data_IF_779163564963
#
_entry.id   IF_779163564963
#
_cell.length_a   1.000
_cell.length_b   1.000
_cell.length_c   1.000
_cell.angle_alpha   90.00
_cell.angle_beta   90.00
_cell.angle_gamma   90.00
#
_symmetry.space_group_name_H-M   'P 1'
#
loop_
_entity.id
_entity.type
_entity.pdbx_description
1 polymer ?
#
# COMPACT_ATOMS: atom_id res chain seq x y z
N UNK A 1 -0.45 -8.64 -13.39
CA UNK A 1 1.10 -9.58 -13.88
C UNK A 1 1.87 -9.13 -12.75
N UNK A 2 2.63 -8.19 -12.12
CA UNK A 2 3.43 -8.19 -11.36
C UNK A 2 3.39 -8.76 -10.22
N UNK A 3 1.96 -9.27 -9.22
CA UNK A 3 1.50 -9.75 -8.07
C UNK A 3 2.13 -11.59 -8.57
N UNK A 4 1.83 -11.80 -9.94
CA UNK A 4 2.04 -13.36 -10.41
C UNK A 4 3.56 -13.12 -10.62
N UNK A 5 4.23 -12.50 -10.99
CA UNK A 5 5.77 -12.83 -11.15
C UNK A 5 6.28 -13.19 -9.80
N UNK A 6 5.84 -11.94 -8.71
CA UNK A 6 6.61 -11.99 -7.44
C UNK A 6 6.35 -13.55 -6.60
N UNK A 7 5.15 -13.95 -6.87
CA UNK A 7 4.48 -15.59 -6.48
C UNK A 7 5.95 -16.48 -7.04
N UNK A 8 5.82 -16.36 -8.41
CA UNK A 8 6.61 -17.03 -9.31
C UNK A 8 7.62 -16.83 -8.50
N UNK A 9 8.73 -16.09 -8.23
CA UNK A 9 10.42 -15.90 -7.63
C UNK A 9 10.13 -16.32 -6.37
N UNK A 10 9.38 -16.26 -5.38
CA UNK A 10 9.20 -16.47 -3.82
C UNK A 10 9.21 -18.05 -4.57
N UNK A 11 8.58 -19.04 -5.04
CA UNK A 11 7.99 -19.85 -4.98
C UNK A 11 9.11 -20.88 -5.55
N UNK A 12 10.00 -20.41 -6.78
CA UNK A 12 11.31 -21.07 -7.38
C UNK A 12 12.48 -20.67 -6.06
N UNK A 13 12.61 -19.90 -5.35
CA UNK A 13 13.20 -19.61 -4.44
C UNK A 13 13.36 -20.48 -3.03
N UNK A 14 11.92 -20.98 -2.89
CA UNK A 14 11.94 -21.76 -1.93
C UNK A 14 11.64 -23.13 -2.33
N UNK A 15 11.68 -23.29 -3.51
CA UNK A 15 12.38 -24.71 -4.43
C UNK A 15 13.57 -25.15 -4.32
N UNK A 16 14.63 -23.99 -4.60
CA UNK A 16 15.66 -23.94 -5.09
C UNK A 16 16.72 -24.57 -3.56
N UNK A 17 15.85 -23.75 -2.26
CA UNK A 17 16.98 -24.22 -1.20
C UNK A 17 15.59 -24.83 -0.41
N UNK A 18 14.80 -25.00 -0.14
CA UNK A 18 14.35 -26.63 -0.09
C UNK A 18 14.78 -27.67 -0.17
N UNK A 19 14.68 -27.62 -1.27
CA UNK A 19 16.01 -29.17 -1.87
C UNK A 19 17.56 -29.55 -1.00
N UNK A 20 17.90 -28.52 -0.30
CA UNK A 20 19.09 -28.74 0.08
C UNK A 20 18.92 -29.14 1.53
N UNK A 21 17.70 -29.15 1.88
CA UNK A 21 17.23 -29.85 3.20
C UNK A 21 17.36 -31.00 3.23
N UNK A 22 16.70 -31.50 1.47
CA UNK A 22 16.13 -32.94 1.70
C UNK A 22 17.06 -33.97 0.93
N UNK A 23 18.14 -32.98 0.66
CA UNK A 23 19.50 -33.74 -0.36
C UNK A 23 20.30 -34.70 0.11
N UNK A 24 19.95 -35.86 0.35
CA UNK A 24 20.50 -36.53 0.84
C UNK A 24 21.80 -37.45 0.46
N UNK A 25 22.07 -38.20 -1.01
CA UNK A 25 22.74 -38.28 -1.83
C UNK A 25 23.37 -37.34 -2.81
N UNK A 26 24.44 -37.59 -3.56
CA UNK A 26 25.14 -36.68 -4.27
C UNK A 26 24.17 -36.87 -6.01
N UNK A 27 23.90 -35.72 -6.35
CA UNK A 27 23.39 -36.14 -7.76
C UNK A 27 23.37 -35.01 -8.02
N UNK A 28 22.80 -35.17 -10.26
CA UNK A 28 22.73 -33.60 -11.09
C UNK A 28 21.25 -33.34 -10.91
N UNK A 29 21.31 -32.18 -10.56
CA UNK A 29 20.40 -31.27 -9.63
C UNK A 29 20.17 -30.13 -10.49
N UNK A 30 19.56 -29.67 -11.87
CA UNK A 30 19.25 -29.01 -12.31
C UNK A 30 18.24 -27.91 -11.51
N UNK A 31 17.39 -28.36 -11.08
CA UNK A 31 16.70 -27.11 -9.54
C UNK A 31 17.96 -25.83 -9.19
N UNK A 32 19.16 -26.22 -9.46
CA UNK A 32 20.39 -25.13 -9.14
C UNK A 32 19.60 -23.90 -9.97
N UNK A 33 19.46 -23.88 -10.87
CA UNK A 33 19.56 -23.09 -12.01
C UNK A 33 18.02 -22.07 -11.43
N UNK A 34 17.23 -22.55 -11.13
CA UNK A 34 16.34 -21.73 -10.14
C UNK A 34 16.65 -20.25 -10.07
N UNK A 35 17.68 -20.09 -9.17
CA UNK A 35 18.42 -19.71 -8.44
C UNK A 35 18.97 -18.55 -9.38
N UNK A 36 19.76 -18.68 -10.42
CA UNK A 36 19.89 -17.01 -11.36
C UNK A 36 18.80 -17.07 -11.77
N UNK A 37 17.93 -17.69 -12.23
CA UNK A 37 16.78 -17.49 -13.21
C UNK A 37 15.57 -16.35 -12.18
N UNK A 38 15.53 -16.63 -10.85
CA UNK A 38 14.96 -16.24 -10.29
C UNK A 38 15.57 -14.75 -9.72
N UNK A 39 17.14 -14.40 -9.59
CA UNK A 39 17.17 -13.72 -9.68
C UNK A 39 17.30 -12.51 -11.10
N UNK A 40 17.45 -12.97 -12.40
CA UNK A 40 17.06 -12.56 -13.32
C UNK A 40 15.62 -11.44 -13.32
N UNK A 41 14.92 -12.75 -13.01
CA UNK A 41 13.11 -12.00 -12.97
C UNK A 41 13.13 -10.82 -11.92
N UNK A 42 13.80 -11.43 -11.31
CA UNK A 42 13.23 -10.02 -10.14
C UNK A 42 14.09 -8.65 -10.20
N UNK A 43 15.19 -8.80 -11.31
CA UNK A 43 15.84 -7.65 -11.80
C UNK A 43 15.13 -6.92 -12.68
N UNK A 44 14.62 -7.59 -13.91
CA UNK A 44 13.37 -7.49 -14.87
C UNK A 44 11.95 -7.08 -14.29
N UNK A 45 11.86 -7.07 -12.74
CA UNK A 45 10.66 -6.81 -12.17
C UNK A 45 10.91 -5.38 -12.05
N UNK A 46 11.94 -5.16 -11.20
CA UNK A 46 12.53 -3.56 -10.99
C UNK A 46 12.33 -2.56 -11.85
N UNK A 47 12.69 -3.89 -13.04
CA UNK A 47 13.28 -2.84 -14.65
C UNK A 47 11.53 -2.35 -15.19
N UNK A 48 10.65 -3.21 -15.08
CA UNK A 48 9.23 -3.44 -15.52
C UNK A 48 8.32 -2.58 -14.78
N UNK A 49 8.52 -2.97 -13.26
CA UNK A 49 7.56 -2.00 -12.83
C UNK A 49 7.78 -1.22 -11.60
N UNK A 50 9.20 -1.09 -11.41
CA UNK A 50 9.68 0.04 -9.98
C UNK A 50 9.77 -0.82 -9.52
N UNK A 51 10.27 -0.03 -7.85
CA UNK A 51 10.64 -0.23 -7.38
C UNK A 51 9.69 -0.35 -5.89
N UNK A 52 9.20 -1.27 -4.99
CA UNK A 52 8.65 -1.58 -4.03
C UNK A 52 9.15 -2.58 -3.38
N UNK A 53 8.50 -2.85 -1.86
CA UNK A 53 8.91 -3.60 -0.53
C UNK A 53 9.19 -5.08 -1.48
N UNK A 54 8.45 -5.34 -1.65
CA UNK A 54 8.04 -6.89 -1.99
C UNK A 54 8.85 -7.00 -3.06
N UNK A 55 9.59 -6.13 -4.07
CA UNK A 55 10.51 -6.16 -5.42
C UNK A 55 12.12 -6.43 -4.66
N UNK A 56 11.92 -5.07 -3.80
CA UNK A 56 13.35 -5.28 -3.34
C UNK A 56 13.34 -6.54 -2.13
N UNK A 57 12.74 -6.93 -1.44
CA UNK A 57 12.42 -8.64 -0.92
C UNK A 57 12.92 -9.60 -1.81
N UNK A 58 12.08 -10.00 -2.74
CA UNK A 58 12.38 -10.53 -4.02
C UNK A 58 13.92 -10.54 -4.55
N UNK A 59 14.14 -9.60 -4.65
CA UNK A 59 15.98 -9.04 -5.52
C UNK A 59 16.71 -9.11 -3.87
N UNK A 60 16.88 -9.23 -2.65
CA UNK A 60 17.90 -9.40 -1.95
C UNK A 60 17.74 -11.10 -1.61
N UNK A 61 16.15 -11.56 -1.18
CA UNK A 61 16.11 -13.06 -1.07
C UNK A 61 16.71 -13.97 -2.11
N UNK A 62 16.66 -13.39 -3.57
CA UNK A 62 17.11 -14.19 -4.70
C UNK A 62 18.94 -14.45 -4.84
N UNK A 63 19.30 -12.64 -3.97
CA UNK A 63 21.08 -12.52 -4.22
C UNK A 63 21.39 -13.39 -2.92
N UNK A 64 20.85 -13.85 -2.08
CA UNK A 64 21.53 -14.59 -1.12
C UNK A 64 20.89 -16.03 -1.40
N UNK A 65 20.01 -16.12 -2.21
CA UNK A 65 19.90 -17.86 -2.78
C UNK A 65 21.08 -18.22 -3.65
N UNK A 66 21.37 -16.87 -4.41
CA UNK A 66 22.19 -17.13 -5.17
C UNK A 66 23.80 -17.51 -4.70
N UNK A 67 24.46 -16.22 -4.12
CA UNK A 67 25.30 -16.82 -3.19
C UNK A 67 25.56 -17.96 -2.38
N UNK A 68 24.42 -18.58 -1.85
CA UNK A 68 23.92 -19.89 -1.15
C UNK A 68 24.35 -21.07 -2.01
N UNK A 69 24.13 -20.73 -3.11
CA UNK A 69 24.16 -22.04 -3.95
C UNK A 69 25.01 -21.79 -5.42
N UNK A 70 26.01 -20.96 -5.01
CA UNK A 70 27.05 -20.45 -6.13
C UNK A 70 28.02 -22.04 -6.32
N UNK A 71 28.40 -22.40 -5.53
CA UNK A 71 29.53 -23.63 -5.45
C UNK A 71 28.68 -25.01 -6.25
N UNK A 72 27.31 -25.38 -6.16
CA UNK A 72 26.39 -25.84 -6.50
C UNK A 72 26.13 -25.83 -8.05
N UNK A 73 25.75 -24.26 -7.90
CA UNK A 73 25.81 -23.79 -9.53
C UNK A 73 27.08 -24.28 -10.15
N UNK A 74 28.19 -24.17 -9.87
CA UNK A 74 29.32 -24.23 -10.45
C UNK A 74 30.32 -25.64 -10.84
N UNK A 75 29.74 -26.61 -9.62
CA UNK A 75 29.89 -27.74 -10.50
C UNK A 75 28.73 -28.34 -10.84
N UNK A 76 27.47 -27.97 -11.19
CA UNK A 76 26.50 -27.91 -12.15
C UNK A 76 27.00 -27.73 -13.38
N UNK A 77 27.42 -26.62 -13.82
CA UNK A 77 27.99 -25.83 -14.87
C UNK A 77 29.16 -26.86 -15.76
N UNK A 78 29.85 -27.05 -14.92
CA UNK A 78 30.71 -28.28 -14.78
C UNK A 78 30.76 -30.06 -15.10
N UNK A 79 29.03 -30.50 -14.92
CA UNK A 79 28.41 -31.20 -14.99
C UNK A 79 28.96 -32.37 -14.02
N UNK A 80 29.52 -31.99 -12.97
CA UNK A 80 29.85 -32.96 -11.44
C UNK A 80 28.60 -33.02 -10.80
N UNK A 81 28.51 -34.05 -10.13
CA UNK A 81 27.13 -34.13 -8.86
C UNK A 81 27.92 -33.50 -7.88
N UNK A 82 26.95 -32.48 -7.48
CA UNK A 82 26.62 -32.29 -6.18
C UNK A 82 26.54 -33.19 -5.01
N UNK A 83 27.81 -33.71 -4.15
CA UNK A 83 27.88 -34.14 -3.24
C UNK A 83 27.25 -33.76 -1.64
N UNK A 84 27.61 -32.99 -0.92
CA UNK A 84 26.92 -32.53 0.15
C UNK A 84 27.04 -31.20 0.63
N UNK A 85 25.73 -31.43 1.21
CA UNK A 85 25.82 -29.52 1.79
C UNK A 85 26.58 -29.33 3.43
N UNK A 86 26.91 -28.48 3.71
CA UNK A 86 27.95 -27.92 5.15
C UNK A 86 26.21 -27.91 5.99
N UNK A 87 26.69 -28.15 7.36
CA UNK A 87 25.27 -28.14 8.56
C UNK A 87 25.39 -26.48 8.36
N UNK A 88 26.51 -25.80 8.13
CA UNK A 88 25.94 -24.02 7.69
C UNK A 88 25.51 -23.89 6.73
N UNK A 89 25.57 -24.50 5.46
CA UNK A 89 24.86 -24.43 4.40
C UNK A 89 23.30 -24.80 4.74
N UNK A 90 23.09 -25.49 5.41
CA UNK A 90 21.77 -25.70 5.73
C UNK A 90 20.74 -25.32 6.64
N UNK A 91 21.72 -24.12 7.75
CA UNK A 91 21.01 -23.57 8.43
C UNK A 91 20.53 -22.27 7.50
N UNK A 92 21.53 -21.80 6.36
CA UNK A 92 21.54 -20.73 6.08
C UNK A 92 20.12 -20.73 4.97
N UNK A 93 20.05 -22.53 4.39
CA UNK A 93 19.30 -22.02 3.61
C UNK A 93 18.00 -22.10 4.54
N UNK A 94 17.77 -22.61 5.39
CA UNK A 94 16.41 -23.02 6.52
C UNK A 94 16.14 -21.23 6.81
N UNK A 95 17.15 -20.67 6.72
CA UNK A 95 16.81 -18.83 6.86
C UNK A 95 16.01 -18.53 6.22
N UNK A 96 17.20 -18.33 4.72
CA UNK A 96 16.61 -17.94 3.58
C UNK A 96 15.26 -18.55 2.96
N UNK A 97 14.98 -19.47 3.43
CA UNK A 97 13.36 -20.35 2.94
C UNK A 97 12.29 -19.20 3.92
N UNK A 98 12.56 -19.25 5.22
CA UNK A 98 11.78 -18.67 6.44
C UNK A 98 11.90 -16.95 5.87
N UNK A 99 12.84 -16.61 5.26
CA UNK A 99 12.44 -15.40 4.92
C UNK A 99 11.69 -15.45 3.32
N UNK A 100 11.90 -15.94 2.78
CA UNK A 100 11.01 -16.52 1.76
C UNK A 100 9.47 -16.47 1.79
N UNK A 101 9.18 -17.23 2.82
CA UNK A 101 7.64 -17.73 3.14
C UNK A 101 7.24 -16.42 3.97
N UNK A 102 7.82 -16.23 4.83
CA UNK A 102 7.52 -14.67 5.32
C UNK A 102 7.20 -13.67 4.08
N UNK A 103 7.91 -13.43 3.55
CA UNK A 103 7.46 -12.68 2.27
C UNK A 103 6.51 -12.79 1.64
N UNK A 104 6.15 -14.05 1.16
CA UNK A 104 5.60 -15.06 -0.20
C UNK A 104 4.00 -14.43 0.48
N UNK A 105 3.87 -15.09 1.81
CA UNK A 105 2.66 -14.82 3.23
C UNK A 105 2.74 -13.60 3.80
N UNK A 106 2.99 -12.14 3.08
CA UNK A 106 3.02 -10.74 3.71
C UNK A 106 2.41 -10.49 2.04
N UNK A 107 2.97 -10.96 0.67
CA UNK A 107 2.38 -10.93 -0.25
C UNK A 107 1.27 -11.47 -0.52
N UNK A 108 1.22 -12.32 -0.10
CA UNK A 108 -0.41 -12.62 -0.06
C UNK A 108 -1.64 -12.13 0.53
N UNK A 109 -1.48 -11.93 2.09
CA UNK A 109 -2.25 -11.40 3.02
C UNK A 109 -1.99 -9.58 2.51
N UNK A 110 -1.14 -9.13 2.09
CA UNK A 110 -1.68 -7.49 1.49
C UNK A 110 -1.99 -7.54 0.16
N UNK A 111 -2.03 -8.41 -0.68
CA UNK A 111 -1.91 -8.19 -1.89
C UNK A 111 -3.52 -7.63 -2.08
N UNK A 112 -3.53 -6.84 -3.38
CA UNK A 112 -4.19 -6.06 -4.08
C UNK A 112 -5.80 -6.57 -4.51
N UNK A 113 -6.47 -5.72 -4.04
CA UNK A 113 -8.01 -6.52 -4.29
C UNK A 113 -7.99 -6.25 -5.79
N UNK A 114 -8.49 -7.39 -6.48
CA UNK A 114 -8.86 -7.29 -7.79
C UNK A 114 -9.97 -6.86 -8.03
N UNK A 115 -10.46 -5.69 -8.28
CA UNK A 115 -11.77 -5.08 -8.92
C UNK A 115 -12.01 -5.01 -9.94
N UNK A 116 -13.66 -5.53 -10.23
CA UNK A 116 -13.98 -6.01 -11.82
C UNK A 116 -14.93 -4.80 -11.92
N UNK A 117 -14.26 -3.57 -12.86
CA UNK A 117 -14.60 -2.61 -12.63
C UNK A 117 -15.66 -2.67 -14.28
N UNK A 118 -15.22 -3.58 -15.19
CA UNK A 118 -16.00 -3.51 -16.35
C UNK A 118 -17.91 -3.89 -15.97
N UNK A 119 -17.97 -4.96 -14.80
CA UNK A 119 -19.15 -5.11 -14.34
C UNK A 119 -19.81 -3.98 -13.63
N UNK A 120 -19.16 -3.16 -13.25
CA UNK A 120 -19.91 -2.37 -12.22
C UNK A 120 -20.27 -0.72 -12.83
N UNK A 121 -19.65 -1.02 -14.15
CA UNK A 121 -20.10 0.79 -14.70
C UNK A 121 -18.92 1.89 -13.78
N UNK A 122 -17.76 1.55 -12.91
CA UNK A 122 -17.09 2.21 -11.96
C UNK A 122 -15.95 2.58 -13.09
N UNK A 123 -15.05 3.80 -13.65
CA UNK A 123 -14.17 3.92 -14.33
C UNK A 123 -12.93 4.50 -13.18
N UNK A 124 -12.06 3.81 -13.36
CA UNK A 124 -10.93 4.69 -12.17
C UNK A 124 -9.75 5.42 -12.70
N UNK A 125 -10.12 6.98 -12.86
CA UNK A 125 -8.91 7.74 -13.53
C UNK A 125 -8.09 8.30 -12.82
N UNK A 126 -6.40 8.05 -12.75
CA UNK A 126 -5.37 8.75 -12.40
C UNK A 126 -4.94 10.07 -13.17
N UNK A 127 -4.99 11.15 -11.86
CA UNK A 127 -4.70 12.64 -12.01
C UNK A 127 -3.38 12.73 -11.53
N UNK A 128 -2.44 13.50 -11.83
CA UNK A 128 -1.39 14.27 -11.10
C UNK A 128 -1.95 15.57 -10.68
N UNK A 129 -1.01 15.51 -9.35
CA UNK A 129 -1.00 17.55 -8.80
C UNK A 129 0.66 17.42 -8.48
N UNK A 130 0.48 18.52 -8.70
CA UNK A 130 1.80 19.23 -8.29
C UNK A 130 2.62 19.26 -6.81
N UNK A 131 3.42 18.57 -7.02
CA UNK A 131 4.09 18.15 -5.31
C UNK A 131 4.44 19.50 -4.67
N UNK A 132 4.46 20.45 -5.53
CA UNK A 132 5.26 21.48 -4.83
C UNK A 132 4.49 22.29 -2.99
N UNK A 133 3.52 22.05 -3.06
CA UNK A 133 2.92 22.41 -1.58
C UNK A 133 3.61 21.35 -0.36
N UNK A 134 4.06 20.52 -0.86
CA UNK A 134 5.24 19.52 0.27
C UNK A 134 6.42 20.69 0.64
N UNK A 135 6.80 21.24 0.13
CA UNK A 135 8.36 21.98 -0.14
C UNK A 135 8.25 22.42 1.51
N UNK A 136 6.89 22.58 2.59
CA UNK A 136 6.95 22.66 3.83
C UNK A 136 7.49 21.08 4.69
N UNK A 137 7.68 20.65 4.20
CA UNK A 137 7.68 19.10 4.21
C UNK A 137 8.98 18.24 4.18
N UNK A 138 9.31 18.69 3.45
CA UNK A 138 10.99 18.09 2.42
C UNK A 138 11.83 19.04 2.55
N UNK A 139 12.40 19.14 3.81
CA UNK A 139 13.29 20.17 4.03
C UNK A 139 14.90 20.03 3.23
N UNK A 140 14.81 18.87 3.23
CA UNK A 140 16.10 18.02 2.37
C UNK A 140 15.84 17.15 1.25
N UNK A 141 15.39 17.80 0.16
CA UNK A 141 15.56 16.76 -0.86
C UNK A 141 16.62 17.27 -1.94
N UNK A 142 17.50 16.12 -1.52
CA UNK A 142 18.55 16.59 -3.11
C UNK A 142 17.98 16.02 -4.35
N UNK A 143 16.44 15.27 -4.12
CA UNK A 143 15.98 15.62 -5.49
C UNK A 143 14.51 16.48 -5.48
N UNK A 144 14.07 16.80 -6.69
CA UNK A 144 12.44 17.28 -6.81
C UNK A 144 11.30 16.72 -5.92
N UNK A 145 10.73 17.74 -5.57
CA UNK A 145 9.32 16.95 -5.02
C UNK A 145 8.73 16.31 -6.00
N UNK A 146 8.62 15.14 -5.62
CA UNK A 146 7.27 14.12 -6.94
C UNK A 146 6.07 14.98 -6.55
N UNK A 147 5.29 14.56 -7.54
CA UNK A 147 3.89 15.11 -7.47
C UNK A 147 3.03 13.87 -7.17
N UNK A 148 1.74 14.53 -6.45
CA UNK A 148 0.87 13.17 -5.52
C UNK A 148 0.19 12.87 -7.17
N UNK A 149 -0.17 11.51 -6.90
CA UNK A 149 -0.59 10.63 -7.86
C UNK A 149 -2.85 10.95 -7.12
N UNK A 150 -3.46 11.29 -7.97
CA UNK A 150 -4.39 11.29 -7.55
C UNK A 150 -5.52 10.59 -8.34
N UNK A 151 -6.59 9.41 -7.61
CA UNK A 151 -7.44 8.71 -8.12
C UNK A 151 -8.67 8.96 -7.93
N UNK A 152 -9.26 9.27 -9.10
CA UNK A 152 -10.48 9.56 -9.18
C UNK A 152 -11.35 7.99 -9.43
N UNK A 153 -12.83 7.84 -8.35
CA UNK A 153 -13.47 6.79 -9.38
C UNK A 153 -14.59 7.64 -9.57
N UNK A 154 -15.54 7.40 -10.62
CA UNK A 154 -16.78 8.00 -11.13
C UNK A 154 -17.47 6.71 -11.45
N UNK A 155 -18.81 6.71 -11.59
CA UNK A 155 -19.76 5.85 -12.34
C UNK A 155 -20.26 5.96 -13.88
N UNK A 156 -20.09 5.34 -14.59
CA UNK A 156 -20.51 5.65 -16.42
C UNK A 156 -21.94 5.91 -16.19
N UNK A 157 -22.78 6.44 -17.15
CA UNK A 157 -22.22 7.84 -16.90
C UNK A 157 -22.57 8.40 -15.72
N UNK A 158 -21.64 9.51 -15.77
CA UNK A 158 -21.38 10.21 -14.83
C UNK A 158 -22.55 11.47 -14.69
N UNK A 159 -23.84 10.81 -14.11
CA UNK A 159 -25.48 11.81 -14.03
C UNK A 159 -25.13 12.99 -13.03
N UNK A 160 -24.70 12.60 -11.85
CA UNK A 160 -23.92 13.70 -10.96
C UNK A 160 -22.80 14.24 -10.64
N UNK A 161 -22.11 15.04 -11.09
CA UNK A 161 -21.07 16.04 -10.76
C UNK A 161 -21.13 16.87 -9.28
N UNK A 162 -22.21 16.90 -8.90
CA UNK A 162 -22.82 17.38 -7.96
C UNK A 162 -22.52 17.06 -6.26
N UNK A 163 -22.43 15.43 -6.23
CA UNK A 163 -22.10 14.96 -4.96
C UNK A 163 -20.72 14.15 -5.33
N UNK A 164 -19.76 15.32 -5.07
CA UNK A 164 -18.02 14.82 -4.39
C UNK A 164 -17.96 14.58 -3.62
N UNK A 165 -17.31 13.33 -3.04
CA UNK A 165 -16.73 13.53 -1.97
C UNK A 165 -14.76 12.88 -2.22
N UNK A 166 -14.34 13.59 -1.39
CA UNK A 166 -12.90 13.67 -0.96
C UNK A 166 -12.42 12.90 0.25
N UNK A 167 -11.17 11.65 -0.07
CA UNK A 167 -10.78 11.18 1.01
C UNK A 167 -9.43 11.24 1.39
N UNK A 168 -8.62 11.82 2.53
CA UNK A 168 -7.84 11.74 3.14
C UNK A 168 -7.20 10.83 3.81
N UNK A 169 -6.49 9.98 3.08
CA UNK A 169 -5.45 8.94 3.93
C UNK A 169 -4.41 8.99 4.70
N UNK A 170 -4.63 8.15 5.85
CA UNK A 170 -4.06 8.13 6.75
C UNK A 170 -2.48 7.78 6.25
N UNK A 171 -1.19 8.76 6.70
CA UNK A 171 0.02 8.52 6.83
C UNK A 171 0.57 6.99 6.69
N UNK A 172 -0.47 6.16 6.97
CA UNK A 172 -0.02 4.83 7.71
C UNK A 172 -1.10 3.94 6.47
N UNK A 173 -1.50 4.60 5.44
CA UNK A 173 -2.45 4.17 4.29
C UNK A 173 -2.11 4.58 2.71
N UNK A 174 -2.73 4.14 2.40
CA UNK A 174 -2.69 4.74 0.56
C UNK A 174 -4.31 4.50 0.15
N UNK A 175 -3.95 5.04 -1.22
CA UNK A 175 -5.73 5.08 -2.01
C UNK A 175 -5.87 3.47 -2.52
N UNK A 176 -4.53 2.97 -2.17
CA UNK A 176 -4.63 1.20 -3.07
C UNK A 176 -5.15 0.59 -2.06
N UNK A 177 -5.12 0.94 -0.63
CA UNK A 177 -5.12 0.13 0.72
C UNK A 177 -6.98 0.57 0.83
N UNK A 178 -7.53 1.41 0.52
CA UNK A 178 -9.06 2.26 0.68
C UNK A 178 -9.65 1.89 -0.69
N UNK A 179 -8.92 0.95 -1.48
CA UNK A 179 -9.62 1.31 -2.94
C UNK A 179 -10.95 0.51 -2.79
N UNK A 180 -11.48 -0.82 -2.05
CA UNK A 180 -12.45 -1.50 -2.06
C UNK A 180 -13.48 -0.37 -1.56
N UNK A 181 -13.15 0.54 -0.66
CA UNK A 181 -14.19 1.47 0.07
C UNK A 181 -14.99 2.86 -1.02
N UNK A 182 -13.31 3.10 -1.63
CA UNK A 182 -13.39 4.04 -2.67
C UNK A 182 -14.24 3.88 -4.15
N UNK A 183 -13.85 2.33 -4.28
CA UNK A 183 -14.78 2.16 -5.53
C UNK A 183 -16.14 1.69 -5.30
N UNK A 184 -16.99 1.22 -3.57
CA UNK A 184 -18.22 0.95 -3.70
C UNK A 184 -18.81 2.03 -3.08
N UNK A 185 -18.62 3.48 -3.01
CA UNK A 185 -18.93 4.76 -2.70
C UNK A 185 -19.21 5.35 -4.13
N UNK A 186 -18.26 4.94 -5.09
CA UNK A 186 -18.41 5.35 -6.73
C UNK A 186 -19.60 4.77 -7.02
N UNK A 187 -19.65 3.50 -7.15
CA UNK A 187 -20.95 2.89 -6.92
C UNK A 187 -22.17 3.10 -6.78
N UNK A 188 -21.92 3.67 -5.78
CA UNK A 188 -23.40 4.32 -4.59
C UNK A 188 -23.56 5.77 -5.54
N UNK A 189 -22.69 6.04 -6.25
CA UNK A 189 -23.06 7.53 -7.03
C UNK A 189 -22.34 8.35 -6.61
N UNK A 190 -21.30 8.36 -6.11
CA UNK A 190 -20.69 9.42 -5.56
C UNK A 190 -19.48 10.01 -6.56
N UNK A 191 -19.06 10.86 -7.13
CA UNK A 191 -17.30 10.87 -7.53
C UNK A 191 -16.49 11.10 -6.24
N UNK A 192 -15.67 10.41 -6.13
CA UNK A 192 -14.66 9.83 -5.38
C UNK A 192 -13.34 10.20 -5.41
N UNK A 193 -12.29 10.97 -4.81
CA UNK A 193 -11.30 11.34 -5.05
C UNK A 193 -10.68 11.45 -3.94
N UNK A 194 -9.23 10.79 -4.25
CA UNK A 194 -7.73 10.54 -2.94
C UNK A 194 -6.45 10.24 -3.75
N UNK A 195 -6.10 11.33 -2.54
CA UNK A 195 -4.62 11.20 -3.05
C UNK A 195 -3.54 10.47 -2.44
N UNK A 196 -2.49 10.05 -3.18
CA UNK A 196 -1.78 9.43 -2.69
C UNK A 196 -0.14 10.17 -2.42
N UNK A 197 -0.24 10.86 -0.75
CA UNK A 197 0.83 11.72 -0.60
C UNK A 197 1.96 11.87 0.03
N UNK A 198 2.00 10.19 0.39
CA UNK A 198 2.99 9.18 0.82
C UNK A 198 4.06 8.62 -0.48
N UNK A 199 3.46 8.52 -1.39
CA UNK A 199 3.98 7.62 -2.15
C UNK A 199 4.83 8.24 -3.05
N UNK A 200 6.15 8.04 -3.64
CA UNK A 200 6.58 8.60 -4.64
C UNK A 200 6.76 8.10 -6.08
N UNK A 201 6.61 8.45 -6.84
CA UNK A 201 6.43 8.04 -8.50
C UNK A 201 8.06 8.09 -9.02
N UNK A 202 9.15 8.71 -8.32
CA UNK A 202 10.16 9.05 -9.32
C UNK A 202 11.32 8.63 -8.97
N UNK A 203 12.02 7.91 -7.70
CA UNK A 203 12.93 7.53 -7.70
C UNK A 203 13.60 6.57 -6.48
N UNK A 204 14.25 5.79 -7.28
CA UNK A 204 14.80 4.41 -6.28
C UNK A 204 14.63 4.38 -4.86
N UNK A 205 15.64 5.30 -4.26
CA UNK A 205 15.46 5.26 -2.11
C UNK A 205 14.19 5.86 -2.03
N UNK A 206 13.51 6.95 -2.19
CA UNK A 206 12.39 7.68 -1.84
C UNK A 206 11.50 6.73 -2.19
N UNK A 207 10.95 5.74 -2.92
CA UNK A 207 9.95 5.10 -2.80
C UNK A 207 9.99 3.73 -2.22
N UNK A 208 11.06 3.31 -1.88
CA UNK A 208 10.83 2.72 -0.32
C UNK A 208 11.03 2.64 0.67
N UNK A 209 11.65 4.21 1.05
CA UNK A 209 11.39 4.76 2.30
C UNK A 209 9.88 4.71 2.74
N UNK A 210 9.12 5.88 1.71
CA UNK A 210 8.40 5.86 1.28
C UNK A 210 7.00 5.10 1.18
N UNK A 211 7.54 3.89 1.09
CA UNK A 211 6.50 2.71 0.87
C UNK A 211 5.28 2.85 2.35
N UNK A 212 4.22 2.30 2.12
CA UNK A 212 3.29 2.47 3.46
C UNK A 212 3.95 1.28 4.46
N UNK A 213 4.35 0.18 3.73
CA UNK A 213 4.79 -0.77 4.82
C UNK A 213 6.47 0.09 6.20
N UNK A 214 7.11 0.38 5.30
CA UNK A 214 7.92 1.29 5.78
C UNK A 214 7.74 2.10 7.00
N UNK A 215 6.50 3.55 6.12
CA UNK A 215 5.93 4.04 6.95
C UNK A 215 5.37 4.12 8.27
N UNK A 216 4.53 2.55 8.73
CA UNK A 216 4.06 2.05 9.61
C UNK A 216 4.96 1.54 10.23
N UNK A 217 5.84 0.77 10.08
CA UNK A 217 7.15 -0.04 10.75
C UNK A 217 7.48 1.36 11.06
N UNK A 218 8.45 2.67 11.24
CA UNK A 218 8.83 3.45 11.50
C UNK A 218 8.01 4.13 12.45
N UNK A 219 6.61 4.34 12.16
CA UNK A 219 5.83 4.58 12.90
C UNK A 219 5.76 3.98 14.51
N UNK A 220 5.64 2.82 13.93
CA UNK A 220 5.88 1.52 15.39
C UNK A 220 6.53 1.44 16.42
N UNK A 221 8.10 1.70 15.60
CA UNK A 221 9.13 1.39 16.44
C UNK A 221 9.53 2.90 17.03
N UNK A 222 8.92 4.31 16.66
CA UNK A 222 8.81 5.38 17.46
C UNK A 222 8.02 5.22 18.68
N UNK A 223 6.60 4.87 18.34
CA UNK A 223 5.88 5.10 19.72
C UNK A 223 6.19 4.16 20.75
N UNK A 224 7.10 2.70 20.30
CA UNK A 224 6.76 1.97 21.40
C UNK A 224 8.83 2.96 21.85
N UNK A 225 9.61 3.39 21.19
CA UNK A 225 10.66 3.75 21.61
C UNK A 225 11.08 4.74 22.52
N UNK A 226 10.00 6.05 22.03
CA UNK A 226 9.46 7.41 22.54
C UNK A 226 8.13 7.71 21.86
N UNK A 227 7.20 7.49 23.16
CA UNK A 227 6.03 7.93 22.73
C UNK A 227 5.82 9.57 22.92
N UNK A 228 6.96 10.00 23.69
CA UNK A 228 6.73 11.87 23.45
C UNK A 228 6.78 12.44 21.95
N UNK A 229 7.87 11.61 21.33
CA UNK A 229 8.57 12.10 20.04
C UNK A 229 7.33 11.79 19.08
N UNK A 230 6.66 10.61 19.19
CA UNK A 230 5.64 9.81 18.20
C UNK A 230 4.30 11.41 18.93
N UNK A 231 4.16 11.67 20.09
CA UNK A 231 3.39 12.76 20.13
C UNK A 231 2.99 13.98 19.34
N UNK A 232 4.48 14.29 19.25
CA UNK A 232 4.95 15.60 18.56
C UNK A 232 5.02 15.97 17.10
N UNK A 233 5.44 14.51 16.47
CA UNK A 233 5.51 13.79 15.34
C UNK A 233 3.92 14.16 14.64
N UNK A 234 2.93 13.58 16.20
CA UNK A 234 1.34 13.46 15.43
C UNK A 234 0.92 15.25 15.02
N UNK A 235 1.35 15.86 16.17
CA UNK A 235 0.83 17.26 15.74
C UNK A 235 1.42 17.84 14.47
N UNK A 236 2.54 16.97 14.20
CA UNK A 236 3.36 17.65 12.71
C UNK A 236 2.66 16.85 11.22
N UNK A 237 2.30 16.25 11.62
CA UNK A 237 1.38 15.31 10.83
C UNK A 237 -0.07 16.19 10.37
N UNK A 238 -0.46 16.54 11.62
CA UNK A 238 -1.66 17.40 11.33
C UNK A 238 -1.89 18.84 10.78
N UNK A 239 -0.63 19.14 10.58
CA UNK A 239 0.08 20.64 10.05
C UNK A 239 0.06 20.00 8.30
N UNK A 240 0.76 19.16 8.15
CA UNK A 240 1.17 18.36 6.97
C UNK A 240 -0.45 18.12 6.28
N UNK A 241 -1.27 17.25 6.96
CA UNK A 241 -2.56 17.11 6.25
C UNK A 241 -3.63 18.20 5.87
N UNK A 242 -3.41 19.05 6.67
CA UNK A 242 -4.04 20.35 6.74
C UNK A 242 -3.71 21.02 4.80
N UNK A 243 -2.13 20.77 4.47
CA UNK A 243 -2.11 21.45 3.48
C UNK A 243 -2.50 20.42 2.17
N UNK A 244 -3.04 19.35 2.53
CA UNK A 244 -3.19 17.96 1.87
C UNK A 244 -4.15 18.11 1.75
N UNK A 245 -5.31 18.60 2.27
CA UNK A 245 -6.84 18.86 2.15
C UNK A 245 -6.79 20.17 1.59
N UNK A 246 -6.20 21.47 1.54
CA UNK A 246 -5.69 22.63 0.72
C UNK A 246 -5.90 22.24 -0.65
N UNK A 247 -4.74 21.40 -1.00
CA UNK A 247 -4.21 20.58 -2.62
C UNK A 247 -5.52 20.42 -3.04
N UNK A 248 -5.76 19.27 -1.92
CA UNK A 248 -6.85 18.31 -2.94
C UNK A 248 -8.00 19.28 -2.94
N UNK A 249 -8.83 19.99 -2.02
CA UNK A 249 -9.80 21.05 -2.16
C UNK A 249 -9.24 22.12 -3.50
N UNK A 250 -8.37 22.51 -4.02
CA UNK A 250 -8.03 23.18 -5.01
C UNK A 250 -8.28 22.67 -6.62
N UNK A 251 -8.08 21.55 -6.01
CA UNK A 251 -7.41 20.41 -7.30
C UNK A 251 -8.94 20.08 -7.40
N UNK A 252 -9.53 19.81 -6.71
CA UNK A 252 -11.42 18.96 -7.29
C UNK A 252 -12.26 20.81 -7.61
N UNK A 253 -11.88 21.93 -7.22
CA UNK A 253 -12.40 22.69 -7.46
C UNK A 253 -12.35 23.23 -8.73
N UNK A 254 -10.77 23.51 -9.12
CA UNK A 254 -10.49 23.52 -10.22
C UNK A 254 -10.87 22.45 -11.65
N UNK A 255 -11.02 21.17 -11.32
CA UNK A 255 -11.80 20.18 -12.07
C UNK A 255 -13.20 20.26 -12.61
N UNK A 256 -13.93 20.72 -11.22
CA UNK A 256 -15.49 20.33 -10.88
C UNK A 256 -16.73 21.71 -10.86
N UNK A 257 -15.43 22.81 -11.40
CA UNK A 257 -15.94 24.26 -11.20
C UNK A 257 -16.15 24.59 -9.79
N UNK A 258 -15.63 26.02 -9.91
CA UNK A 258 -15.85 26.66 -8.18
C UNK A 258 -17.09 26.62 -7.33
N UNK A 259 -18.16 26.53 -7.84
CA UNK A 259 -19.42 26.10 -6.74
C UNK A 259 -19.30 24.73 -6.40
N UNK A 260 -18.40 23.72 -6.77
CA UNK A 260 -18.16 22.63 -6.37
C UNK A 260 -17.85 22.22 -4.58
N UNK A 261 -19.09 21.91 -4.49
CA UNK A 261 -19.62 21.67 -2.91
C UNK A 261 -19.41 19.72 -2.33
N UNK A 262 -18.04 19.83 -1.91
CA UNK A 262 -17.50 18.18 -1.58
C UNK A 262 -17.40 18.47 -0.19
N UNK A 263 -17.92 17.02 0.01
CA UNK A 263 -17.82 15.84 1.51
C UNK A 263 -16.43 15.29 1.83
N UNK A 264 -15.87 15.84 3.25
CA UNK A 264 -14.41 14.98 3.30
C UNK A 264 -14.50 14.03 4.42
N UNK A 265 -13.67 13.17 4.00
CA UNK A 265 -13.75 12.26 4.78
C UNK A 265 -11.81 11.97 5.28
N UNK A 266 -12.10 11.62 6.54
CA UNK A 266 -10.75 11.33 7.18
C UNK A 266 -10.64 10.06 7.70
N UNK A 267 -9.20 9.84 7.58
CA UNK A 267 -9.15 8.28 7.81
C UNK A 267 -7.67 8.63 9.36
N UNK A 268 -8.16 8.08 10.30
CA UNK A 268 -7.88 8.68 11.34
C UNK A 268 -6.94 9.80 11.96
N UNK A 269 -5.55 9.75 11.46
CA UNK A 269 -4.77 10.95 11.88
C UNK A 269 -4.77 12.18 11.03
N UNK A 270 -5.20 11.70 9.80
CA UNK A 270 -6.20 12.91 8.88
C UNK A 270 -7.31 13.85 9.78
N UNK A 271 -8.17 13.02 10.58
CA UNK A 271 -9.45 13.76 11.76
C UNK A 271 -9.34 14.96 11.79
N UNK A 272 -8.47 15.49 12.77
CA UNK A 272 -7.94 17.00 12.74
C UNK A 272 -7.83 17.61 12.04
N UNK A 273 -7.13 17.42 11.11
CA UNK A 273 -6.66 18.72 9.82
C UNK A 273 -8.10 18.93 9.01
N UNK A 274 -8.59 17.57 8.85
CA UNK A 274 -10.19 17.67 8.14
C UNK A 274 -11.21 18.02 9.27
N UNK A 275 -11.53 18.28 9.83
CA UNK A 275 -12.06 18.84 11.27
C UNK A 275 -11.63 20.65 10.77
N UNK A 276 -10.74 21.22 11.19
CA UNK A 276 -10.04 21.96 10.81
C UNK A 276 -10.27 22.97 10.12
N UNK A 277 -9.98 22.10 8.72
CA UNK A 277 -10.26 22.59 7.07
C UNK A 277 -11.42 22.78 6.87
N UNK A 278 -12.49 21.95 7.63
CA UNK A 278 -14.10 22.33 7.53
C UNK A 278 -14.90 23.34 8.02
N UNK A 279 -14.10 23.74 9.14
CA UNK A 279 -14.42 24.99 9.95
C UNK A 279 -14.36 26.24 9.20
N UNK A 280 -13.14 25.76 8.33
CA UNK A 280 -12.30 27.34 8.01
C UNK A 280 -13.17 27.42 6.44
N UNK A 281 -13.89 26.19 5.65
CA UNK A 281 -14.46 26.57 4.41
C UNK A 281 -16.19 26.16 4.32
N UNK A 282 -16.74 26.32 5.60
CA UNK A 282 -17.85 26.37 5.73
C UNK A 282 -19.07 26.08 4.28
N UNK A 283 -18.17 27.01 3.12
CA UNK A 283 -19.70 27.58 2.18
C UNK A 283 -19.25 26.40 0.95
N UNK A 284 -18.04 25.65 0.98
CA UNK A 284 -17.68 24.68 -0.44
C UNK A 284 -17.73 23.46 0.49
N UNK A 285 -18.00 23.38 1.57
CA UNK A 285 -17.53 21.88 2.25
C UNK A 285 -19.08 21.72 3.21
N UNK A 286 -19.65 21.19 2.52
CA UNK A 286 -21.32 20.65 3.32
C UNK A 286 -21.32 19.52 4.65
N UNK A 287 -19.84 19.08 4.76
CA UNK A 287 -19.50 17.83 5.59
C UNK A 287 -18.49 17.39 5.87
N UNK A 288 -17.89 16.36 6.93
CA UNK A 288 -17.06 15.77 7.11
C UNK A 288 -17.18 14.25 8.03
N UNK A 289 -16.75 13.40 7.39
CA UNK A 289 -16.65 12.01 8.43
C UNK A 289 -15.60 11.39 8.67
N UNK A 290 -14.98 11.27 10.30
CA UNK A 290 -14.38 10.33 10.28
C UNK A 290 -14.27 8.97 10.17
N UNK A 291 -13.33 7.89 9.21
CA UNK A 291 -13.41 6.71 8.93
C UNK A 291 -13.97 5.69 10.29
N UNK A 292 -12.62 6.22 11.17
CA UNK A 292 -12.71 5.68 12.39
C UNK A 292 -14.20 5.32 13.34
N UNK A 293 -15.03 6.48 13.31
CA UNK A 293 -15.93 6.38 13.98
C UNK A 293 -16.85 5.34 13.79
N UNK A 294 -16.98 4.70 12.31
CA UNK A 294 -17.69 3.87 11.80
C UNK A 294 -17.40 2.50 12.16
N UNK A 295 -18.46 1.38 13.41
CA UNK A 295 -18.04 0.30 13.61
C UNK A 295 -17.15 -0.76 12.58
N UNK A 296 -17.32 -0.60 11.08
CA UNK A 296 -16.97 -1.87 10.69
C UNK A 296 -15.71 -1.40 9.88
N UNK A 297 -14.76 0.01 9.81
CA UNK A 297 -13.72 0.52 10.01
C UNK A 297 -12.58 -0.74 10.63
N UNK A 298 -12.85 -0.75 11.34
CA UNK A 298 -11.95 -2.26 12.28
C UNK A 298 -12.06 -3.54 11.94
N UNK A 299 -13.32 -3.86 11.59
CA UNK A 299 -13.77 -5.29 10.95
C UNK A 299 -12.99 -5.39 9.12
N UNK A 300 -12.95 -4.53 8.76
CA UNK A 300 -12.42 -3.84 7.43
C UNK A 300 -11.38 -3.91 7.52
N UNK A 301 -10.19 -4.11 8.76
CA UNK A 301 -9.02 -3.55 9.06
C UNK A 301 -8.37 -2.86 8.89
N UNK A 302 -8.72 -1.78 8.05
CA UNK A 302 -8.39 -0.32 8.43
C UNK A 302 -8.09 0.61 9.53
N UNK A 303 -8.79 0.33 10.22
CA UNK A 303 -8.85 0.63 11.70
C UNK A 303 -8.42 -0.30 12.78
N UNK A 304 -7.74 0.71 13.65
CA UNK A 304 -7.44 -0.39 15.23
C UNK A 304 -7.09 0.54 16.39
N UNK A 305 -7.35 0.02 17.10
CA UNK A 305 -6.79 0.14 18.55
C UNK A 305 -6.10 1.50 18.05
N UNK A 306 -6.05 2.85 18.45
CA UNK A 306 -5.14 4.00 18.19
C UNK A 306 -3.58 3.51 18.38
N UNK A 307 -2.94 2.76 19.12
CA UNK A 307 -1.34 2.07 18.77
C UNK A 307 -1.15 1.08 17.71
N UNK A 308 -2.34 0.65 17.58
CA UNK A 308 -1.77 -1.07 16.71
C UNK A 308 -2.12 -0.11 15.39
N UNK A 309 -1.10 -0.82 14.46
CA UNK A 309 -0.92 -0.92 13.06
C UNK A 309 -2.40 -1.67 12.29
N UNK A 310 -2.66 -1.26 10.88
CA UNK A 310 -4.44 -1.78 10.66
C UNK A 310 -3.66 -2.64 10.12
N UNK A 311 -2.11 -2.57 9.23
CA UNK A 311 -1.79 -4.43 8.72
C UNK A 311 -1.31 -5.43 9.74
N UNK A 312 -1.18 -5.34 10.71
CA UNK A 312 -1.13 -5.95 11.63
C UNK A 312 -2.39 -6.47 12.68
N UNK A 313 -3.30 -5.83 12.68
CA UNK A 313 -4.84 -5.99 13.19
C UNK A 313 -5.25 -6.86 12.27
N UNK A 314 -5.14 -6.59 11.02
CA UNK A 314 -5.75 -7.48 9.88
C UNK A 314 -5.29 -8.58 9.48
N UNK A 315 -4.28 -9.42 10.02
CA UNK A 315 -2.96 -10.14 10.04
C UNK A 315 -3.22 -10.80 11.03
N UNK A 316 -3.68 -10.05 12.30
CA UNK A 316 -4.21 -10.74 13.79
C UNK A 316 -5.47 -11.52 13.61
N UNK A 317 -6.51 -10.74 12.61
CA UNK A 317 -7.69 -11.36 13.32
C UNK A 317 -8.27 -12.33 11.95
N UNK A 318 -7.57 -13.19 11.37
CA UNK A 318 -7.87 -14.25 10.52
C UNK A 318 -9.13 -14.11 10.12
N UNK A 319 -10.01 -13.34 10.43
CA UNK A 319 -11.28 -12.87 9.27
C UNK A 319 -11.30 -12.32 7.96
N UNK A 320 -11.42 -13.22 6.89
CA UNK A 320 -11.42 -12.74 5.67
C UNK A 320 -12.50 -12.49 5.54
N UNK A 321 -12.99 -10.96 5.51
CA UNK A 321 -14.04 -10.53 5.19
C UNK A 321 -14.39 -10.69 3.61
N UNK A 322 -15.72 -11.29 4.27
CA UNK A 322 -15.76 -11.88 2.43
C UNK A 322 -16.52 -11.37 1.47
N UNK A 323 -15.46 -11.16 0.98
CA UNK A 323 -16.58 -10.58 -0.33
C UNK A 323 -16.79 -8.98 0.03
N UNK A 324 -16.12 -7.71 0.16
CA UNK A 324 -16.67 -6.49 0.75
C UNK A 324 -17.73 -6.34 1.58
N UNK A 325 -18.23 -7.29 2.30
CA UNK A 325 -19.39 -7.35 3.42
C UNK A 325 -19.19 -5.82 4.58
N UNK A 326 -17.89 -5.68 4.74
CA UNK A 326 -17.39 -3.96 5.95
C UNK A 326 -17.24 -2.66 4.84
N UNK A 327 -16.79 -3.15 3.63
CA UNK A 327 -16.51 -1.48 3.10
C UNK A 327 -17.92 -1.48 2.39
N UNK A 328 -19.08 -2.47 1.93
CA UNK A 328 -20.49 -2.25 1.73
C UNK A 328 -21.10 -1.59 3.27
N UNK A 329 -21.18 -2.04 4.21
CA UNK A 329 -21.33 -1.45 5.37
C UNK A 329 -21.09 -0.11 5.43
N UNK A 330 -19.86 -0.28 5.65
CA UNK A 330 -19.03 1.33 5.45
C UNK A 330 -19.83 2.63 4.51
N UNK A 331 -19.85 2.29 2.78
CA UNK A 331 -20.84 2.74 2.45
C UNK A 331 -21.90 3.07 2.74
N UNK A 332 -22.77 2.10 3.54
CA UNK A 332 -24.33 2.61 3.80
C UNK A 332 -24.12 3.42 4.63
N UNK A 333 -23.38 3.43 5.80
CA UNK A 333 -23.32 4.61 7.10
C UNK A 333 -22.45 5.65 6.38
N UNK A 334 -21.76 5.96 5.55
CA UNK A 334 -21.42 6.62 4.89
C UNK A 334 -22.37 7.65 4.07
N UNK A 335 -23.16 6.88 3.11
CA UNK A 335 -24.16 7.46 1.86
C UNK A 335 -25.03 8.21 3.22
N UNK A 336 -25.85 7.70 4.12
CA UNK A 336 -26.49 8.43 5.35
C UNK A 336 -25.95 9.34 5.49
N UNK A 337 -24.90 9.46 6.20
CA UNK A 337 -24.25 10.68 6.57
C UNK A 337 -24.18 11.67 6.00
N UNK A 338 -23.39 11.93 4.13
CA UNK A 338 -23.84 12.21 3.21
C UNK A 338 -24.77 13.05 3.06
N UNK A 339 -26.26 12.41 2.87
CA UNK A 339 -27.39 12.48 2.54
C UNK A 339 -28.17 13.12 3.71
N UNK A 340 -27.83 12.86 4.82
CA UNK A 340 -27.56 13.71 6.31
C UNK A 340 -27.47 14.90 5.96
N UNK A 341 -26.12 15.49 5.95
CA UNK A 341 -25.53 16.73 5.58
C UNK A 341 -25.80 17.78 4.34
N UNK A 342 -26.29 16.97 3.46
CA UNK A 342 -26.88 17.53 2.12
C UNK A 342 -28.62 18.34 2.51
N UNK A 343 -29.01 17.91 3.35
CA UNK A 343 -30.15 18.20 4.15
C UNK A 343 -31.33 17.69 3.51
N UNK A 344 -31.12 16.00 2.83
CA UNK A 344 -31.92 15.62 2.67
C UNK A 344 -32.42 14.38 2.93
#
# INVERSE_FOLDING_TARGET
MKFYGEILIFSMLLLTNGRILFLKRAKKDAIVMLAPLALLLSILQIIAWGVDFFTICAFIISVLVVLSNFHALFRYSQRLYIDHYSVLMKVWAAFTIVLAFVALSGLIVFSRVNLNTKKTNVVETKCRLDGSFKSGFYKTSLFSIPDVQITEFTKTPNQNHKKVVVVIPDKRSDTEYLKPYLFMLARAGFTVYSGDFYTNDCKWLDSVWNSKYFRRFSLLIEDFANHNRFVSHKEMYTYNSMLECKAMYDFVREKNGEDCKMFLISDMMSKNAVEDFCKLNPEAIFGSLDLSSISEYRTAGYGCIEQTDPLLARFLSHKKDKEFSAPKKMVLETSKQIKSAMGN
#
